data_IF_793972598573
#
_entry.id   IF_793972598573
#
_cell.length_a   1.000
_cell.length_b   1.000
_cell.length_c   1.000
_cell.angle_alpha   90.00
_cell.angle_beta   90.00
_cell.angle_gamma   90.00
#
_symmetry.space_group_name_H-M   'P 1'
#
loop_
_entity.id
_entity.type
_entity.pdbx_description
1 polymer ?
#
# COMPACT_ATOMS: atom_id res chain seq x y z
N UNK A 1 -21.48 30.67 -15.40
CA UNK A 1 -20.94 30.05 -16.40
C UNK A 1 -19.65 30.14 -15.06
N UNK A 2 -19.38 30.76 -13.73
CA UNK A 2 -18.97 30.55 -12.70
C UNK A 2 -18.24 29.30 -11.45
N UNK A 3 -19.65 28.55 -12.21
CA UNK A 3 -19.46 26.93 -11.17
C UNK A 3 -18.77 26.21 -11.21
N UNK A 4 -18.55 26.18 -13.24
CA UNK A 4 -17.35 25.15 -13.18
C UNK A 4 -16.02 24.76 -13.28
N UNK A 5 -15.44 26.73 -13.18
CA UNK A 5 -14.40 26.70 -13.24
C UNK A 5 -13.58 26.52 -12.06
N UNK A 6 -14.26 26.78 -10.84
CA UNK A 6 -13.50 26.18 -9.91
C UNK A 6 -13.32 24.47 -9.29
N UNK A 7 -14.35 23.95 -9.86
CA UNK A 7 -14.37 22.28 -9.92
C UNK A 7 -13.13 22.00 -10.65
N UNK A 8 -13.00 22.72 -11.47
CA UNK A 8 -11.51 21.84 -12.85
C UNK A 8 -10.35 22.54 -12.03
N UNK A 9 -10.26 23.61 -11.35
CA UNK A 9 -8.82 24.06 -10.36
C UNK A 9 -8.61 22.70 -9.48
N UNK A 10 -9.51 22.31 -8.56
CA UNK A 10 -9.57 21.44 -7.68
C UNK A 10 -9.54 20.13 -8.24
N UNK A 11 -9.70 19.69 -9.50
CA UNK A 11 -9.68 18.34 -9.71
C UNK A 11 -8.24 18.76 -10.65
N UNK A 12 -7.85 19.85 -10.98
CA UNK A 12 -6.32 19.62 -11.33
C UNK A 12 -5.27 19.80 -10.17
N UNK A 13 -5.68 20.14 -9.14
CA UNK A 13 -4.60 20.12 -7.72
C UNK A 13 -4.68 18.62 -7.37
N UNK A 14 -5.80 17.96 -7.14
CA UNK A 14 -6.04 16.88 -6.83
C UNK A 14 -5.08 15.60 -7.78
N UNK A 15 -5.35 15.96 -8.60
CA UNK A 15 -4.74 15.06 -10.10
C UNK A 15 -3.44 15.47 -10.32
N UNK A 16 -2.53 16.99 -9.35
CA UNK A 16 -0.64 16.74 -9.21
C UNK A 16 -0.37 15.96 -8.27
N UNK A 17 -1.40 16.20 -6.83
CA UNK A 17 -1.40 15.11 -5.77
C UNK A 17 -0.90 13.83 -6.12
N UNK A 18 -2.02 13.25 -6.62
CA UNK A 18 -1.83 11.95 -7.22
C UNK A 18 -0.92 11.72 -7.74
N UNK A 19 -0.26 12.16 -8.73
CA UNK A 19 1.45 11.97 -9.08
C UNK A 19 1.79 11.85 -8.45
N UNK A 20 2.35 12.80 -7.41
CA UNK A 20 3.29 13.32 -6.37
C UNK A 20 3.07 11.94 -5.85
N UNK A 21 2.16 11.44 -4.89
CA UNK A 21 2.13 10.17 -4.64
C UNK A 21 2.83 8.96 -5.01
N UNK A 22 2.43 8.97 -6.22
CA UNK A 22 2.48 8.01 -7.09
C UNK A 22 4.70 7.54 -7.10
N UNK A 23 4.64 8.79 -7.64
CA UNK A 23 5.99 9.09 -7.47
C UNK A 23 7.18 8.89 -6.14
N UNK A 24 6.46 9.24 -5.48
CA UNK A 24 7.12 9.16 -4.45
C UNK A 24 6.85 7.62 -3.05
N UNK A 25 5.74 6.48 -3.47
CA UNK A 25 5.81 5.75 -3.34
C UNK A 25 6.71 4.51 -4.34
N UNK A 26 6.57 5.33 -5.34
CA UNK A 26 7.39 4.48 -6.51
C UNK A 26 8.93 4.24 -6.34
N UNK A 27 9.44 5.44 -5.76
CA UNK A 27 11.20 5.77 -4.89
C UNK A 27 11.16 5.24 -3.78
N UNK A 28 10.05 5.54 -3.13
CA UNK A 28 10.22 4.59 -1.52
C UNK A 28 10.06 3.10 -2.06
N UNK A 29 9.42 2.29 -2.76
CA UNK A 29 9.36 0.89 -3.18
C UNK A 29 10.94 0.82 -3.35
N UNK A 30 11.20 1.36 -4.65
CA UNK A 30 12.66 0.73 -5.34
C UNK A 30 13.61 1.04 -3.71
N UNK A 31 13.87 2.15 -3.20
CA UNK A 31 14.96 2.20 -2.36
C UNK A 31 14.88 1.81 -0.77
N UNK A 32 13.92 1.95 0.12
CA UNK A 32 13.72 1.75 1.39
C UNK A 32 13.13 0.38 1.46
N UNK A 33 12.25 -0.60 0.76
CA UNK A 33 11.09 -1.22 0.55
C UNK A 33 12.28 -2.66 1.06
N UNK A 34 12.37 -3.30 1.81
CA UNK A 34 13.00 -4.73 1.76
C UNK A 34 12.63 -5.64 0.83
N UNK A 35 13.79 -6.27 0.19
CA UNK A 35 13.59 -7.60 -0.70
C UNK A 35 12.96 -8.70 -0.17
N UNK A 36 12.97 -8.84 1.33
CA UNK A 36 12.09 -10.08 1.73
C UNK A 36 10.73 -9.32 2.95
N UNK A 37 9.64 -9.75 2.60
CA UNK A 37 8.71 -9.25 3.85
C UNK A 37 8.06 -10.43 4.55
N UNK A 38 7.79 -10.69 5.22
CA UNK A 38 7.23 -11.19 6.52
C UNK A 38 5.62 -10.74 6.15
N UNK A 39 4.69 -11.81 6.26
CA UNK A 39 3.40 -12.10 6.47
C UNK A 39 3.10 -12.52 7.58
N UNK A 40 2.95 -12.77 9.19
CA UNK A 40 3.33 -13.67 9.69
C UNK A 40 1.93 -13.51 10.42
N UNK A 41 1.64 -11.66 11.08
CA UNK A 41 0.53 -11.67 11.75
C UNK A 41 0.35 -9.85 11.56
N UNK A 42 -0.55 -9.65 12.21
CA UNK A 42 -1.08 -7.97 12.22
C UNK A 42 0.06 -7.19 12.93
N UNK A 43 1.06 -7.91 13.87
CA UNK A 43 2.35 -6.72 13.57
C UNK A 43 3.63 -6.44 12.52
N UNK A 44 3.50 -7.40 11.71
CA UNK A 44 3.89 -7.07 10.07
C UNK A 44 3.07 -6.45 9.68
N UNK A 45 2.69 -6.27 9.62
CA UNK A 45 0.95 -5.59 8.98
C UNK A 45 1.31 -3.68 9.24
N UNK A 46 1.53 -4.15 10.43
CA UNK A 46 1.33 -2.62 11.39
C UNK A 46 2.80 -1.92 10.97
N UNK A 47 4.23 -2.70 10.98
CA UNK A 47 4.94 -1.95 10.22
C UNK A 47 5.34 -1.34 8.82
N UNK A 48 4.89 -2.33 8.54
CA UNK A 48 4.41 -2.06 7.08
C UNK A 48 3.67 -0.85 6.73
N UNK A 49 2.41 -0.94 7.48
CA UNK A 49 1.65 0.41 6.84
C UNK A 49 2.01 1.72 7.91
N UNK A 50 2.99 1.90 9.27
CA UNK A 50 4.01 2.85 9.93
C UNK A 50 5.01 3.52 8.67
N UNK A 51 5.72 2.11 7.74
CA UNK A 51 6.98 2.61 6.92
C UNK A 51 5.83 3.09 5.81
N UNK A 52 4.77 2.96 5.30
CA UNK A 52 3.94 3.85 4.55
C UNK A 52 3.55 5.23 4.54
N UNK A 53 3.21 5.13 6.04
CA UNK A 53 2.86 6.37 6.54
C UNK A 53 3.61 7.15 6.73
N UNK A 54 4.55 6.71 6.81
CA UNK A 54 5.98 7.64 7.41
C UNK A 54 6.57 8.23 5.72
N UNK A 55 6.62 7.36 5.11
CA UNK A 55 7.50 7.94 3.55
C UNK A 55 6.42 8.91 2.91
N UNK A 56 4.59 8.38 3.31
CA UNK A 56 3.87 9.56 2.62
C UNK A 56 3.65 11.03 3.42
N UNK A 57 4.17 10.93 4.74
CA UNK A 57 4.17 11.55 5.45
C UNK A 57 2.36 11.78 6.51
N UNK A 58 1.65 10.96 5.46
CA UNK A 58 0.37 10.93 6.27
C UNK A 58 -0.40 9.59 6.70
N UNK A 59 -1.59 10.19 7.78
CA UNK A 59 -2.41 8.69 8.44
C UNK A 59 -3.05 7.93 7.63
N UNK A 60 -2.30 6.95 7.24
CA UNK A 60 -3.23 5.61 6.26
C UNK A 60 -4.55 5.04 7.32
N UNK A 61 -5.44 5.69 6.34
CA UNK A 61 -6.58 5.35 7.10
C UNK A 61 -7.35 3.73 6.61
N UNK A 62 -6.75 3.20 5.54
CA UNK A 62 -7.03 2.02 5.44
C UNK A 62 -5.88 1.30 4.68
N UNK A 63 -5.80 0.30 5.60
CA UNK A 63 -4.32 -0.48 4.93
C UNK A 63 -4.75 -1.62 4.53
N UNK A 64 -4.45 -2.96 3.59
CA UNK A 64 -5.11 -3.83 3.04
C UNK A 64 -3.93 -4.99 2.58
N UNK A 65 -3.26 -5.75 2.42
CA UNK A 65 -2.38 -6.61 2.07
C UNK A 65 -3.60 -7.66 1.36
N UNK A 66 -2.94 -8.10 0.19
CA UNK A 66 -3.63 -8.99 -1.04
C UNK A 66 -3.01 -9.81 -1.68
N UNK A 67 -2.84 -10.92 -1.61
CA UNK A 67 -1.77 -11.71 -2.62
C UNK A 67 -2.67 -12.61 -3.54
N UNK A 68 -2.50 -11.90 -5.24
CA UNK A 68 -3.00 -12.98 -5.96
C UNK A 68 -1.99 -13.48 -7.55
N UNK A 69 -2.86 -14.30 -8.21
CA UNK A 69 -1.74 -14.16 -9.39
C UNK A 69 -2.19 -13.34 -10.41
N UNK A 70 -1.57 -12.64 -11.11
CA UNK A 70 -1.46 -11.76 -11.89
C UNK A 70 -1.82 -12.30 -13.41
N UNK A 71 -3.38 -12.58 -13.97
CA UNK A 71 -3.36 -12.94 -14.94
C UNK A 71 -2.70 -12.96 -16.77
N UNK A 72 -1.98 -11.23 -17.00
CA UNK A 72 -1.53 -11.31 -17.25
C UNK A 72 0.38 -11.54 -17.76
N UNK A 73 0.81 -11.63 -16.52
CA UNK A 73 1.77 -12.09 -16.36
C UNK A 73 1.86 -13.61 -15.95
N UNK A 74 1.10 -14.49 -15.42
CA UNK A 74 1.04 -15.44 -14.49
C UNK A 74 2.01 -15.46 -13.15
N UNK A 75 2.83 -14.81 -13.18
CA UNK A 75 3.51 -14.31 -11.57
C UNK A 75 2.36 -14.08 -10.51
N UNK A 76 2.71 -14.52 -9.66
CA UNK A 76 2.06 -13.78 -7.89
C UNK A 76 2.83 -12.87 -7.91
N UNK A 77 1.77 -12.10 -7.04
CA UNK A 77 1.79 -10.84 -6.82
C UNK A 77 1.51 -10.76 -5.59
N UNK A 78 1.79 -9.64 -4.89
CA UNK A 78 1.25 -8.84 -3.36
C UNK A 78 0.66 -7.12 -3.58
N UNK A 79 -0.54 -7.32 -3.92
CA UNK A 79 -0.87 -5.71 -3.62
C UNK A 79 -1.26 -5.28 -1.80
N UNK A 80 -0.75 -4.06 -1.47
CA UNK A 80 -0.51 -3.46 -0.68
C UNK A 80 -2.06 -2.34 -1.25
N UNK A 81 -2.65 -2.18 -0.81
CA UNK A 81 -3.60 -1.39 -1.14
C UNK A 81 -3.61 -0.03 0.27
N UNK A 82 -3.82 1.26 0.07
CA UNK A 82 -3.34 2.44 0.87
C UNK A 82 -4.61 3.30 0.55
N UNK A 83 -5.52 3.44 2.17
CA UNK A 83 -5.90 4.93 1.33
C UNK A 83 -5.88 6.26 2.39
N UNK A 84 -6.01 7.13 2.23
CA UNK A 84 -5.80 8.31 3.11
C UNK A 84 -6.82 9.57 2.79
N UNK A 85 -6.51 10.91 3.48
CA UNK A 85 -7.40 11.43 3.09
C UNK A 85 -6.68 13.28 3.20
N UNK A 86 -6.90 13.79 2.51
CA UNK A 86 -5.91 15.03 2.24
C UNK A 86 -6.73 16.30 1.87
N UNK A 87 -7.18 17.41 2.69
CA UNK A 87 -7.90 18.42 2.39
C UNK A 87 -9.13 18.08 1.88
N UNK A 88 -9.87 17.05 2.36
CA UNK A 88 -10.91 16.11 2.14
C UNK A 88 -11.42 15.61 0.82
N UNK A 89 -10.01 15.48 0.27
CA UNK A 89 -10.14 14.35 -0.49
C UNK A 89 -9.48 13.05 -0.34
N UNK A 90 -10.34 11.62 -0.80
CA UNK A 90 -9.65 11.01 -0.61
C UNK A 90 -8.36 10.22 -1.31
N UNK A 91 -7.77 9.43 -1.17
CA UNK A 91 -6.52 9.05 -2.21
C UNK A 91 -6.45 7.97 -1.81
N UNK A 92 -6.50 6.97 -2.85
CA UNK A 92 -6.26 5.31 -2.63
C UNK A 92 -5.58 4.58 -3.75
N UNK A 93 -4.10 4.14 -3.01
CA UNK A 93 -2.91 3.44 -3.69
C UNK A 93 -2.78 2.08 -3.62
N UNK A 94 -2.52 1.52 -4.88
CA UNK A 94 -2.15 0.41 -4.89
C UNK A 94 -0.75 0.37 -5.27
N UNK A 95 -0.24 -0.73 -4.53
CA UNK A 95 1.30 -1.15 -4.45
C UNK A 95 1.18 -2.37 -4.76
N UNK A 96 1.40 -2.71 -5.89
CA UNK A 96 1.51 -4.01 -6.81
C UNK A 96 2.97 -4.33 -6.87
N UNK A 97 3.14 -5.33 -5.69
CA UNK A 97 5.03 -6.30 -5.90
C UNK A 97 4.70 -7.79 -6.25
N UNK A 98 4.99 -7.72 -7.53
CA UNK A 98 5.74 -9.05 -7.88
C UNK A 98 6.58 -9.91 -7.32
N UNK A 99 6.24 -11.02 -6.88
CA UNK A 99 7.40 -11.67 -6.22
C UNK A 99 7.88 -13.15 -6.61
N UNK A 100 8.66 -13.56 -6.79
CA UNK A 100 10.00 -14.34 -7.15
C UNK A 100 9.78 -16.07 -6.54
N UNK A 101 9.45 -15.69 -4.89
CA UNK A 101 9.53 -16.51 -3.99
C UNK A 101 7.97 -16.58 -3.45
N UNK A 102 7.20 -17.33 -2.55
CA UNK A 102 6.74 -17.39 -1.57
C UNK A 102 6.86 -18.71 -0.79
N UNK A 103 7.15 -18.46 0.51
CA UNK A 103 7.21 -19.73 1.22
C UNK A 103 6.60 -19.33 3.06
N UNK A 104 5.75 -20.51 3.14
CA UNK A 104 5.16 -20.44 4.30
C UNK A 104 5.76 -21.35 5.45
N UNK A 105 6.20 -20.90 6.37
CA UNK A 105 6.47 -21.63 7.49
C UNK A 105 5.82 -21.65 8.91
N UNK A 106 6.05 -22.72 9.89
CA UNK A 106 4.95 -22.14 10.89
C UNK A 106 6.35 -22.11 12.06
N UNK A 107 6.57 -20.54 12.56
CA UNK A 107 6.66 -20.20 13.26
C UNK A 107 5.83 -19.84 14.72
N UNK A 108 7.19 -20.30 16.28
CA UNK A 108 6.60 -20.39 17.14
C UNK A 108 6.89 -18.90 17.71
N UNK A 109 5.33 -18.32 18.02
CA UNK A 109 6.05 -16.83 18.56
C UNK A 109 5.52 -17.14 20.00
N UNK A 110 5.62 -16.42 21.08
CA UNK A 110 5.50 -16.47 22.40
C UNK A 110 5.57 -15.09 22.91
N UNK A 111 4.10 -14.87 22.95
CA UNK A 111 3.46 -13.63 23.61
C UNK A 111 3.03 -13.16 24.96
N UNK A 112 2.64 -12.20 25.49
CA UNK A 112 2.26 -12.18 27.26
C UNK A 112 1.49 -13.14 27.41
N UNK A 113 0.87 -13.40 26.51
CA UNK A 113 -1.03 -14.56 27.07
C UNK A 113 -0.54 -15.94 27.28
N UNK A 114 0.71 -16.07 26.52
CA UNK A 114 1.14 -17.40 25.84
C UNK A 114 1.67 -17.52 25.06
N UNK A 115 2.26 -18.78 24.59
CA UNK A 115 2.97 -19.18 23.35
C UNK A 115 2.33 -20.16 21.84
N UNK A 116 1.93 -19.39 20.62
CA UNK A 116 1.47 -20.02 19.93
C UNK A 116 2.01 -20.13 18.45
N UNK A 117 1.41 -21.00 17.58
CA UNK A 117 2.13 -20.98 16.09
C UNK A 117 1.11 -20.35 15.44
N UNK A 118 2.51 -19.38 14.62
CA UNK A 118 1.55 -18.57 13.59
C UNK A 118 1.95 -18.91 11.98
N UNK A 119 1.97 -18.73 11.18
CA UNK A 119 1.80 -19.45 9.74
C UNK A 119 2.20 -18.05 9.09
N UNK A 120 4.10 -18.13 9.17
CA UNK A 120 4.39 -16.70 8.27
C UNK A 120 4.60 -16.89 6.90
N UNK A 121 4.32 -16.60 6.19
CA UNK A 121 4.51 -16.30 4.66
C UNK A 121 5.55 -15.14 4.37
N UNK A 122 6.98 -15.50 3.99
CA UNK A 122 8.34 -14.50 3.03
C UNK A 122 7.78 -14.92 1.69
N UNK A 123 8.00 -13.68 1.46
CA UNK A 123 7.74 -12.85 -0.06
C UNK A 123 8.87 -12.26 -0.16
N UNK A 124 9.46 -13.06 -1.28
CA UNK A 124 10.84 -12.24 -2.06
C UNK A 124 10.16 -11.46 -3.27
N UNK A 125 10.09 -9.89 -2.96
CA UNK A 125 9.59 -8.78 -4.03
C UNK A 125 10.36 -8.62 -4.87
N UNK A 126 9.90 -8.39 -5.91
CA UNK A 126 11.07 -7.59 -7.39
C UNK A 126 10.53 -6.01 -7.58
N UNK A 127 11.41 -6.16 -6.86
CA UNK A 127 11.10 -3.95 -6.46
C UNK A 127 11.19 -3.21 -7.96
N UNK A 128 12.00 -3.80 -8.51
CA UNK A 128 12.50 -3.50 -10.31
C UNK A 128 11.10 -3.33 -11.18
N UNK A 129 9.87 -4.02 -10.91
CA UNK A 129 9.01 -4.37 -11.23
C UNK A 129 7.44 -3.93 -10.95
N UNK A 130 7.66 -3.17 -9.73
CA UNK A 130 6.97 -2.95 -9.06
C UNK A 130 5.42 -2.00 -9.49
N UNK A 131 4.58 -1.92 -9.58
CA UNK A 131 3.35 -1.09 -9.82
C UNK A 131 3.08 -0.22 -8.94
N UNK A 132 2.89 1.17 -8.91
CA UNK A 132 2.14 1.76 -8.08
C UNK A 132 1.54 2.63 -8.88
N UNK A 133 -0.16 2.58 -8.46
CA UNK A 133 -1.23 3.19 -9.21
C UNK A 133 -2.29 4.08 -8.10
N UNK A 134 -2.46 5.03 -8.13
CA UNK A 134 -3.40 6.14 -7.40
C UNK A 134 -4.54 6.50 -7.97
N UNK A 135 -5.74 6.41 -7.19
CA UNK A 135 -6.86 7.05 -7.27
C UNK A 135 -7.22 8.00 -6.59
N UNK A 136 -7.91 9.27 -7.07
CA UNK A 136 -8.53 10.31 -6.56
C UNK A 136 -10.11 10.11 -6.34
N UNK A 137 -10.50 10.16 -5.37
CA UNK A 137 -12.25 10.51 -5.16
C UNK A 137 -12.27 11.26 -4.19
N UNK A 138 -13.50 12.30 -4.75
CA UNK A 138 -14.30 12.98 -3.14
C UNK A 138 -14.92 11.99 -2.33
N UNK A 139 -14.03 11.82 -1.62
CA UNK A 139 -14.68 10.66 -0.41
C UNK A 139 -16.34 11.55 0.55
N UNK A 140 -17.55 10.76 -0.06
CA UNK A 140 -18.74 11.46 0.49
C UNK A 140 -17.83 11.79 1.96
N UNK A 141 -18.40 13.09 2.68
CA UNK A 141 -18.54 13.93 4.06
C UNK A 141 -18.99 12.38 4.51
N UNK A 142 -18.66 11.39 5.15
CA UNK A 142 -19.21 10.39 6.35
C UNK A 142 -20.03 11.52 7.07
N UNK A 143 -21.05 11.53 7.04
CA UNK A 143 -22.47 12.06 8.13
C UNK A 143 -22.17 11.29 9.24
#
# INVERSE_FOLDING_TARGET
MAGEFWRFREYMEAYKLKEEYERGLKSFVEKEMPEHIFIADKRDVNELREMFSKALGEDIQLFTIESYRLPATGEDATVIGLAFMKSGIRIACNVTLPHTKRRTYISFVKAKEGAHFVNETELEINKSVAMVSCTVSKAPLAL
#
